data_IF_767302105643
#
_entry.id   IF_767302105643
#
_cell.length_a   1.000
_cell.length_b   1.000
_cell.length_c   1.000
_cell.angle_alpha   90.00
_cell.angle_beta   90.00
_cell.angle_gamma   90.00
#
_symmetry.space_group_name_H-M   'P 1'
#
loop_
_entity.id
_entity.type
_entity.pdbx_description
1 polymer ?
#
# COMPACT_ATOMS: atom_id res chain seq x y z
N UNK A 1 -21.21 -36.22 -10.55
CA UNK A 1 -20.46 -34.87 -11.46
C UNK A 1 -20.82 -33.64 -11.60
N UNK A 2 -19.68 -33.22 -10.30
CA UNK A 2 -20.16 -32.00 -10.17
C UNK A 2 -18.86 -31.08 -10.72
N UNK A 3 -18.75 -30.67 -11.79
CA UNK A 3 -17.66 -30.03 -12.55
C UNK A 3 -17.87 -28.97 -11.71
N UNK A 4 -16.82 -29.06 -10.67
CA UNK A 4 -15.80 -27.67 -10.26
C UNK A 4 -15.07 -26.70 -11.27
N UNK A 5 -15.74 -25.60 -11.88
CA UNK A 5 -15.33 -24.69 -12.82
C UNK A 5 -13.90 -24.14 -11.99
N UNK A 6 -13.13 -24.25 -12.66
CA UNK A 6 -11.74 -23.73 -12.25
C UNK A 6 -11.89 -22.32 -12.24
N UNK A 7 -12.67 -21.55 -11.44
CA UNK A 7 -12.46 -20.09 -11.44
C UNK A 7 -10.87 -19.61 -11.96
N UNK A 8 -11.34 -19.05 -13.14
CA UNK A 8 -9.91 -18.38 -13.75
C UNK A 8 -9.54 -17.53 -12.66
N UNK A 9 -8.99 -17.07 -11.78
CA UNK A 9 -8.17 -16.16 -10.93
C UNK A 9 -8.19 -15.04 -12.49
N UNK A 10 -8.44 -13.68 -12.45
CA UNK A 10 -7.92 -12.71 -13.06
C UNK A 10 -6.58 -12.54 -12.80
N UNK A 11 -5.49 -12.46 -13.57
CA UNK A 11 -4.33 -12.09 -13.33
C UNK A 11 -3.69 -10.37 -13.17
N UNK A 12 -3.07 -9.64 -12.31
CA UNK A 12 -2.84 -8.82 -12.02
C UNK A 12 -1.17 -8.53 -11.99
N UNK A 13 -0.24 -7.54 -12.10
CA UNK A 13 0.85 -7.79 -12.04
C UNK A 13 1.24 -6.28 -10.95
N UNK A 14 2.08 -7.05 -9.78
CA UNK A 14 2.51 -5.98 -8.44
C UNK A 14 3.69 -6.00 -8.62
N UNK A 15 3.63 -4.64 -8.61
CA UNK A 15 5.07 -4.57 -8.44
C UNK A 15 5.58 -3.69 -7.15
N UNK A 16 6.93 -3.68 -6.44
CA UNK A 16 7.19 -3.03 -5.39
C UNK A 16 8.71 -2.45 -5.49
N UNK A 17 8.31 -1.45 -4.77
CA UNK A 17 10.73 -0.55 -4.66
C UNK A 17 10.21 -0.08 -3.19
N UNK A 18 11.10 -0.72 -2.72
CA UNK A 18 11.23 -0.30 -0.71
C UNK A 18 12.58 -0.24 -0.93
N UNK A 19 13.28 0.23 0.10
CA UNK A 19 14.66 0.78 1.13
C UNK A 19 14.29 -0.21 2.21
N UNK A 20 13.72 -0.19 2.86
CA UNK A 20 13.91 -0.89 4.34
C UNK A 20 12.56 -1.99 4.39
N UNK A 21 11.97 -2.16 3.63
CA UNK A 21 10.66 -3.06 3.59
C UNK A 21 9.46 -2.80 3.36
N UNK A 22 9.04 -1.77 4.24
CA UNK A 22 7.86 -1.05 4.39
C UNK A 22 6.73 -1.19 2.97
N UNK A 23 7.46 -0.75 1.95
CA UNK A 23 6.37 -0.83 0.34
C UNK A 23 6.49 -2.50 -0.02
N UNK A 24 7.02 -2.97 0.21
CA UNK A 24 7.31 -4.93 0.50
C UNK A 24 6.12 -5.71 1.57
N UNK A 25 6.28 -5.01 2.48
CA UNK A 25 5.10 -5.79 3.04
C UNK A 25 3.84 -5.39 2.70
N UNK A 26 3.19 -4.19 2.29
CA UNK A 26 2.06 -3.64 1.84
C UNK A 26 1.85 -4.32 0.44
N UNK A 27 2.77 -4.94 -0.51
CA UNK A 27 3.08 -5.26 -1.35
C UNK A 27 2.51 -6.90 -1.37
N UNK A 28 2.88 -7.63 -0.51
CA UNK A 28 3.01 -9.08 0.34
C UNK A 28 1.45 -8.94 0.66
N UNK A 29 1.01 -7.91 1.48
CA UNK A 29 -0.37 -7.79 2.04
C UNK A 29 -1.73 -8.10 0.53
N UNK A 30 -1.00 -6.86 -0.03
CA UNK A 30 -2.30 -7.32 -1.34
C UNK A 30 -2.51 -8.51 -2.15
N UNK A 31 -0.99 -8.97 -1.98
CA UNK A 31 -0.57 -10.23 -2.91
C UNK A 31 -1.76 -11.45 -2.04
N UNK A 32 -1.68 -11.44 -0.75
CA UNK A 32 -2.27 -12.37 0.07
C UNK A 32 -4.10 -12.03 -0.01
N UNK A 33 -4.10 -10.67 0.07
CA UNK A 33 -5.60 -10.69 0.03
C UNK A 33 -6.37 -10.36 -1.19
N UNK A 34 -5.94 -10.97 -2.60
CA UNK A 34 -6.20 -11.12 -4.03
C UNK A 34 -6.47 -12.03 -3.87
N UNK A 35 -5.69 -12.97 -3.47
CA UNK A 35 -6.42 -14.48 -3.35
C UNK A 35 -7.80 -14.88 -3.09
N UNK A 36 -8.35 -14.23 -1.62
CA UNK A 36 -9.32 -13.69 -0.94
C UNK A 36 -10.72 -13.04 -2.11
N UNK A 37 -10.21 -12.03 -2.96
CA UNK A 37 -10.85 -11.82 -4.00
C UNK A 37 -10.95 -11.88 -4.81
N UNK A 38 -10.72 -13.42 -5.76
CA UNK A 38 -10.61 -13.83 -6.78
C UNK A 38 -9.98 -13.50 -7.88
N UNK A 39 -8.78 -12.95 -7.40
CA UNK A 39 -7.58 -12.38 -8.41
C UNK A 39 -6.19 -13.26 -8.07
N UNK A 40 -5.23 -13.10 -9.37
CA UNK A 40 -4.24 -13.68 -9.15
C UNK A 40 -3.06 -12.72 -9.41
N UNK A 41 -1.73 -12.28 -7.97
CA UNK A 41 -1.28 -11.11 -7.94
C UNK A 41 0.05 -11.74 -8.74
N UNK A 42 0.85 -11.18 -9.66
CA UNK A 42 2.22 -11.65 -9.92
C UNK A 42 2.59 -10.56 -8.72
N UNK A 43 3.55 -11.13 -8.20
CA UNK A 43 4.15 -9.96 -6.96
C UNK A 43 5.94 -10.37 -7.49
N UNK A 44 6.48 -9.35 -8.15
CA UNK A 44 7.75 -9.31 -8.15
C UNK A 44 8.21 -7.13 -7.68
N UNK A 45 10.03 -7.74 -7.44
CA UNK A 45 10.30 -6.01 -6.97
C UNK A 45 10.70 -5.45 -8.30
N UNK A 46 10.98 -4.23 -8.39
CA UNK A 46 10.66 -3.53 -9.69
C UNK A 46 11.88 -3.58 -10.29
N UNK A 47 13.12 -3.73 -9.43
CA UNK A 47 14.67 -4.20 -9.92
C UNK A 47 14.95 -5.55 -10.52
N UNK A 48 14.17 -6.46 -10.67
CA UNK A 48 13.64 -7.75 -11.26
C UNK A 48 13.09 -7.50 -12.58
N UNK A 49 13.50 -6.72 -13.37
CA UNK A 49 13.32 -6.63 -15.04
C UNK A 49 13.21 -7.71 -15.72
N UNK A 50 13.98 -8.66 -14.98
CA UNK A 50 14.21 -10.29 -15.95
C UNK A 50 12.70 -11.30 -16.04
N UNK A 51 12.12 -10.73 -14.88
CA UNK A 51 10.70 -11.48 -14.36
C UNK A 51 9.23 -10.86 -14.83
N UNK A 52 9.64 -9.79 -15.11
CA UNK A 52 8.40 -9.02 -15.97
C UNK A 52 8.44 -8.21 -17.10
N UNK A 53 7.78 -8.21 -18.21
CA UNK A 53 8.23 -7.32 -18.95
C UNK A 53 7.03 -6.46 -19.44
N UNK A 54 6.99 -5.05 -19.01
CA UNK A 54 5.82 -3.91 -18.99
C UNK A 54 5.74 -4.11 -21.00
N UNK A 55 6.55 -4.23 -21.61
CA UNK A 55 6.15 -4.03 -23.20
C UNK A 55 5.30 -4.78 -23.46
N UNK A 56 5.33 -5.92 -23.23
CA UNK A 56 4.30 -6.92 -23.25
C UNK A 56 3.04 -7.25 -22.58
N UNK A 57 3.28 -6.79 -21.57
CA UNK A 57 2.39 -6.99 -20.23
C UNK A 57 0.57 -6.42 -20.57
N UNK A 58 -0.34 -7.09 -20.86
CA UNK A 58 -1.40 -6.79 -20.89
C UNK A 58 -2.64 -7.10 -19.81
N UNK A 59 -1.90 -6.99 -18.47
CA UNK A 59 -2.83 -7.46 -17.23
C UNK A 59 -2.54 -5.46 -16.37
N UNK A 60 -3.52 -5.28 -15.56
CA UNK A 60 -3.63 -3.87 -14.96
C UNK A 60 -1.94 -4.42 -14.23
N UNK A 61 -1.38 -3.28 -13.94
CA UNK A 61 -0.34 -2.94 -13.13
C UNK A 61 -0.39 -2.23 -11.87
N UNK A 62 -0.28 -2.60 -10.48
CA UNK A 62 -0.51 -1.95 -9.22
C UNK A 62 1.17 -1.89 -8.94
N UNK A 63 2.25 -0.72 -8.39
CA UNK A 63 2.99 -0.41 -8.09
C UNK A 63 2.75 0.76 -6.49
N UNK A 64 3.52 -0.15 -5.85
CA UNK A 64 3.94 0.62 -4.38
C UNK A 64 5.36 0.65 -4.50
N UNK A 65 5.26 1.91 -3.92
CA UNK A 65 6.76 2.97 -3.75
C UNK A 65 6.86 3.72 -3.05
N UNK A 66 8.13 3.55 -2.45
CA UNK A 66 8.63 4.37 -1.00
C UNK A 66 9.06 5.65 -1.48
N UNK A 67 9.48 6.60 -1.24
CA UNK A 67 9.95 7.90 -1.23
C UNK A 67 11.66 7.52 -0.05
N UNK A 68 12.65 8.21 -0.58
CA UNK A 68 14.01 8.25 0.43
C UNK A 68 15.15 9.16 -0.12
N UNK A 69 15.83 9.55 1.00
CA UNK A 69 16.16 10.62 1.41
C UNK A 69 16.12 12.23 0.61
N UNK A 70 16.22 12.90 -0.32
CA UNK A 70 15.65 13.84 -0.65
C UNK A 70 14.44 14.15 -2.10
N UNK A 71 13.77 12.86 -1.99
CA UNK A 71 12.13 12.38 -2.73
C UNK A 71 12.67 11.98 -3.50
N UNK A 72 14.01 10.76 -3.89
CA UNK A 72 13.98 10.08 -5.10
C UNK A 72 13.14 8.75 -4.50
N UNK A 73 13.07 7.86 -5.72
CA UNK A 73 12.64 6.70 -5.43
C UNK A 73 13.92 5.70 -5.11
N UNK A 74 13.93 4.54 -4.42
CA UNK A 74 14.38 4.10 -3.74
C UNK A 74 15.41 3.17 -4.74
N UNK A 75 16.12 2.49 -3.95
CA UNK A 75 17.92 2.15 -4.92
C UNK A 75 17.24 1.14 -5.62
N UNK A 76 16.17 0.11 -5.35
CA UNK A 76 15.48 -0.98 -5.68
C UNK A 76 14.70 -0.46 -7.23
N UNK A 77 14.43 1.17 -7.56
CA UNK A 77 13.63 1.60 -8.63
C UNK A 77 14.51 2.76 -9.42
N UNK A 78 15.55 2.54 -8.81
CA UNK A 78 16.41 3.64 -9.74
C UNK A 78 17.02 3.14 -11.39
N UNK A 79 16.84 1.96 -11.44
CA UNK A 79 16.88 1.46 -13.26
C UNK A 79 16.24 1.63 -13.64
N UNK A 80 15.09 1.34 -13.17
CA UNK A 80 13.46 1.24 -14.00
C UNK A 80 13.04 2.70 -13.98
N UNK A 81 13.23 3.83 -13.04
CA UNK A 81 13.24 5.26 -13.25
C UNK A 81 14.11 5.76 -14.56
N UNK A 82 15.50 5.17 -14.55
CA UNK A 82 16.08 5.80 -15.47
C UNK A 82 15.62 5.14 -17.05
N UNK A 83 15.47 3.47 -17.06
CA UNK A 83 14.65 3.06 -18.14
C UNK A 83 13.50 4.11 -18.80
N UNK A 84 12.57 4.82 -17.77
CA UNK A 84 11.58 5.14 -18.23
C UNK A 84 11.64 6.58 -18.14
N UNK A 85 13.24 7.34 -17.78
CA UNK A 85 13.13 8.77 -18.46
C UNK A 85 13.78 9.08 -19.32
N UNK A 86 14.30 7.49 -19.86
CA UNK A 86 14.86 7.96 -21.67
C UNK A 86 13.99 8.47 -22.89
N UNK A 87 14.55 9.36 -23.04
CA UNK A 87 13.65 10.48 -24.13
C UNK A 87 13.78 10.08 -24.85
N UNK A 88 14.21 8.91 -25.51
CA UNK A 88 14.23 8.38 -27.18
C UNK A 88 12.87 6.99 -26.65
N UNK A 89 12.40 7.20 -25.64
CA UNK A 89 10.97 6.51 -25.52
C UNK A 89 9.91 6.99 -26.41
N UNK A 90 9.06 6.35 -27.26
CA UNK A 90 7.66 7.10 -27.52
C UNK A 90 6.90 7.54 -26.62
N UNK A 91 5.95 8.62 -27.06
CA UNK A 91 4.83 9.17 -26.20
C UNK A 91 3.91 8.18 -25.81
N UNK A 92 4.13 7.07 -26.92
CA UNK A 92 2.74 6.38 -26.30
C UNK A 92 3.36 4.34 -26.18
N UNK A 93 4.43 4.62 -26.01
CA UNK A 93 5.25 3.25 -25.59
C UNK A 93 4.36 2.55 -24.01
N UNK A 94 3.69 2.88 -23.43
CA UNK A 94 2.70 2.21 -22.24
C UNK A 94 1.38 2.27 -22.73
N UNK A 95 0.75 2.96 -23.71
CA UNK A 95 -0.34 3.29 -24.60
C UNK A 95 -1.94 2.32 -24.00
N UNK A 96 -1.30 0.61 -23.85
CA UNK A 96 -1.90 -0.18 -23.60
C UNK A 96 -1.92 -0.76 -22.04
N UNK A 97 -1.11 -0.08 -21.42
CA UNK A 97 -1.08 -0.19 -19.65
C UNK A 97 -1.89 0.50 -19.01
N UNK A 98 -2.62 -0.32 -18.06
CA UNK A 98 -3.48 0.24 -17.36
C UNK A 98 -2.62 0.21 -15.73
N UNK A 99 -2.28 1.03 -15.05
CA UNK A 99 -2.01 0.96 -14.00
C UNK A 99 -2.63 1.73 -12.67
N UNK A 100 -2.17 0.91 -11.37
CA UNK A 100 -2.80 2.46 -10.05
C UNK A 100 -1.40 2.06 -9.38
N UNK A 101 -1.07 3.45 -8.66
CA UNK A 101 0.58 3.22 -7.89
C UNK A 101 -0.05 4.17 -6.01
N UNK A 102 0.16 3.30 -5.47
CA UNK A 102 0.60 3.89 -3.77
C UNK A 102 1.97 4.25 -3.55
N UNK A 103 2.33 5.54 -3.63
CA UNK A 103 3.53 6.37 -3.25
C UNK A 103 3.16 6.36 -1.35
N UNK A 104 4.23 5.90 -0.72
CA UNK A 104 4.51 6.36 0.42
C UNK A 104 5.63 7.27 0.49
N UNK A 105 5.40 8.22 1.57
CA UNK A 105 6.45 9.30 1.83
C UNK A 105 5.88 9.30 3.13
N UNK A 106 6.42 10.75 3.58
CA UNK A 106 6.58 11.33 4.86
C UNK A 106 6.38 12.90 4.87
N UNK A 107 5.55 13.38 5.45
CA UNK A 107 5.21 14.95 4.86
C UNK A 107 6.19 15.71 5.49
N UNK A 108 6.43 15.57 6.92
CA UNK A 108 7.84 16.34 7.31
C UNK A 108 9.08 16.69 6.04
N UNK A 109 9.33 15.89 5.18
CA UNK A 109 9.99 15.83 4.50
C UNK A 109 9.69 16.68 3.13
N UNK A 110 10.78 17.57 2.72
CA UNK A 110 10.06 18.89 1.34
C UNK A 110 9.20 18.05 0.58
N UNK A 111 9.62 16.93 0.22
CA UNK A 111 9.29 16.16 -1.08
C UNK A 111 8.97 15.33 -0.58
N UNK A 112 7.65 15.45 -0.05
CA UNK A 112 6.18 14.32 0.04
C UNK A 112 5.74 13.71 -1.05
N UNK A 113 5.94 11.84 -0.99
CA UNK A 113 5.83 10.94 -1.77
C UNK A 113 6.21 11.52 -3.48
N UNK A 114 7.28 12.06 -3.43
CA UNK A 114 8.06 12.52 -4.91
C UNK A 114 8.63 11.10 -5.76
N UNK A 115 9.33 9.88 -5.14
CA UNK A 115 9.52 9.27 -5.54
C UNK A 115 8.57 7.93 -6.43
N UNK A 116 7.06 7.97 -5.53
CA UNK A 116 5.80 7.92 -6.64
C UNK A 116 5.48 8.70 -7.57
N UNK A 117 5.63 10.35 -7.22
CA UNK A 117 5.45 11.67 -8.29
C UNK A 117 5.98 11.20 -9.67
N UNK A 118 7.24 11.17 -8.86
CA UNK A 118 8.14 11.05 -10.43
C UNK A 118 7.44 9.31 -11.47
N UNK A 119 7.13 8.52 -10.99
CA UNK A 119 6.96 7.32 -11.82
C UNK A 119 5.57 7.43 -12.03
N UNK A 120 4.94 8.20 -11.42
CA UNK A 120 3.39 8.55 -11.72
C UNK A 120 3.32 9.20 -13.33
N UNK A 121 4.17 10.15 -12.87
CA UNK A 121 4.30 11.15 -13.76
C UNK A 121 4.43 10.82 -15.14
N UNK A 122 5.90 10.24 -14.53
CA UNK A 122 6.09 9.60 -16.52
C UNK A 122 5.75 8.39 -17.01
N UNK A 123 4.72 7.62 -16.43
CA UNK A 123 4.37 6.80 -17.19
C UNK A 123 2.90 7.29 -17.65
N UNK A 124 2.23 8.96 -16.81
CA UNK A 124 1.04 9.04 -17.75
C UNK A 124 2.14 9.98 -19.00
N UNK A 125 3.18 10.22 -19.17
CA UNK A 125 3.94 10.93 -20.33
C UNK A 125 4.01 9.71 -21.45
N UNK A 126 3.98 8.69 -20.82
CA UNK A 126 4.56 7.55 -21.88
C UNK A 126 3.20 6.75 -22.24
N UNK A 127 1.91 7.61 -22.11
CA UNK A 127 0.75 6.96 -22.34
C UNK A 127 0.25 6.18 -21.57
N UNK A 128 0.77 5.61 -20.38
CA UNK A 128 -0.30 4.59 -19.53
C UNK A 128 -1.25 5.41 -18.93
N UNK A 129 -2.66 4.74 -18.71
CA UNK A 129 -3.47 5.01 -18.16
C UNK A 129 -3.68 5.06 -16.69
N UNK A 130 -4.34 5.71 -15.49
CA UNK A 130 -5.19 5.13 -14.76
C UNK A 130 -6.25 3.85 -14.83
N UNK A 131 -6.19 2.97 -13.96
CA UNK A 131 -7.36 2.50 -14.00
C UNK A 131 -7.70 2.51 -12.28
N UNK A 132 -7.31 2.98 -11.35
CA UNK A 132 -7.39 3.15 -10.16
C UNK A 132 -6.19 4.90 -9.87
N UNK A 133 -7.18 5.66 -9.43
CA UNK A 133 -6.07 6.43 -8.26
C UNK A 133 -5.20 6.14 -7.67
N UNK A 134 -4.24 7.46 -7.84
CA UNK A 134 -2.38 7.31 -7.22
C UNK A 134 -2.73 7.50 -5.59
N UNK A 135 -2.79 6.58 -4.77
CA UNK A 135 -2.44 6.68 -3.60
C UNK A 135 -1.45 7.45 -3.26
N UNK A 136 -1.37 8.32 -1.76
CA UNK A 136 -0.33 8.89 -1.16
C UNK A 136 -0.01 8.85 0.55
N UNK A 137 0.24 7.92 0.91
CA UNK A 137 0.62 7.57 2.39
C UNK A 137 1.31 8.29 3.34
N UNK A 138 1.13 8.70 4.01
CA UNK A 138 2.21 9.60 5.00
C UNK A 138 2.33 9.29 6.10
N UNK A 139 3.70 8.66 6.16
CA UNK A 139 4.11 8.31 7.69
C UNK A 139 4.00 9.23 9.00
N UNK A 140 3.90 10.72 8.61
CA UNK A 140 3.91 11.37 9.51
C UNK A 140 2.76 11.17 10.33
N UNK A 141 1.43 11.18 9.74
CA UNK A 141 0.32 11.03 10.52
C UNK A 141 -0.31 9.29 10.70
N UNK A 142 0.27 8.63 9.93
CA UNK A 142 0.09 6.92 9.97
C UNK A 142 -0.16 6.62 8.47
N UNK A 143 0.58 5.69 8.24
CA UNK A 143 0.24 5.13 6.44
C UNK A 143 -0.92 4.76 6.52
N UNK A 144 -1.24 3.83 7.47
CA UNK A 144 -2.84 2.88 7.10
C UNK A 144 -4.01 3.94 6.98
N UNK A 145 -4.11 5.15 7.27
CA UNK A 145 -5.00 5.67 6.74
C UNK A 145 -5.04 6.19 5.53
N UNK A 146 -3.65 6.01 4.60
CA UNK A 146 -4.50 6.31 3.12
C UNK A 146 -3.87 4.27 2.87
N UNK A 147 -3.53 3.22 3.52
CA UNK A 147 -2.84 2.38 2.47
C UNK A 147 -4.57 1.59 2.98
N UNK A 148 -5.09 1.54 4.33
CA UNK A 148 -6.09 0.60 4.08
C UNK A 148 -7.59 0.79 3.39
N UNK A 149 -7.84 2.69 3.32
CA UNK A 149 -8.94 2.76 2.28
C UNK A 149 -8.45 2.32 0.76
N UNK A 150 -7.20 2.62 0.67
CA UNK A 150 -6.33 2.57 -1.18
C UNK A 150 -6.79 0.90 -1.19
N UNK A 151 -6.18 0.16 -0.70
CA UNK A 151 -6.41 -1.26 -0.44
C UNK A 151 -7.62 -1.82 -0.88
N UNK A 152 -8.38 -1.44 -0.24
CA UNK A 152 -9.73 -1.52 0.35
C UNK A 152 -10.76 -1.47 -1.00
N UNK A 153 -10.63 -0.08 -1.88
CA UNK A 153 -10.18 0.55 -2.69
C UNK A 153 -10.56 -0.09 -4.19
N UNK A 154 -8.94 -0.71 -4.19
CA UNK A 154 -8.25 -1.40 -5.34
C UNK A 154 -9.00 -2.45 -5.80
N UNK A 155 -9.69 -3.52 -5.05
CA UNK A 155 -10.66 -4.46 -4.96
C UNK A 155 -11.70 -4.27 -6.25
N UNK A 156 -12.58 -3.31 -6.16
CA UNK A 156 -13.72 -3.04 -6.92
C UNK A 156 -13.62 -2.58 -7.99
N UNK A 157 -12.01 -1.49 -8.14
CA UNK A 157 -11.41 -0.76 -9.22
C UNK A 157 -11.02 -1.73 -10.41
N UNK A 158 -10.07 -3.08 -9.60
CA UNK A 158 -9.85 -4.03 -10.62
C UNK A 158 -11.24 -5.04 -11.18
N UNK A 159 -12.00 -5.31 -10.38
CA UNK A 159 -13.40 -5.73 -10.82
C UNK A 159 -14.51 -4.73 -12.47
N UNK A 160 -14.30 -3.32 -11.62
CA UNK A 160 -14.49 -2.74 -12.68
C UNK A 160 -13.97 -2.68 -13.99
N UNK A 161 -12.54 -2.75 -14.07
CA UNK A 161 -11.78 -2.69 -14.99
C UNK A 161 -11.63 -3.76 -15.87
N UNK A 162 -11.89 -5.38 -14.92
CA UNK A 162 -11.97 -6.53 -16.22
C UNK A 162 -13.22 -6.59 -16.72
N UNK A 163 -14.26 -5.71 -16.22
CA UNK A 163 -15.64 -6.21 -16.61
C UNK A 163 -15.65 -5.60 -18.14
N UNK A 164 -14.95 -4.03 -18.20
CA UNK A 164 -14.79 -3.26 -18.98
C UNK A 164 -14.15 -3.70 -20.15
N UNK A 165 -12.71 -4.05 -20.00
CA UNK A 165 -12.40 -5.24 -20.79
C UNK A 165 -12.99 -6.18 -21.73
N UNK A 166 -13.88 -6.93 -21.19
CA UNK A 166 -14.74 -7.96 -21.52
C UNK A 166 -15.56 -7.01 -22.68
N UNK A 167 -16.32 -6.19 -22.75
CA UNK A 167 -17.56 -5.57 -23.45
C UNK A 167 -16.76 -4.69 -24.34
N UNK A 168 -15.17 -4.68 -24.17
CA UNK A 168 -14.63 -4.25 -25.72
C UNK A 168 -14.29 -5.55 -26.80
N UNK A 169 -14.03 -6.58 -26.55
CA UNK A 169 -13.83 -7.93 -26.73
C UNK A 169 -14.96 -8.34 -27.69
N UNK A 170 -16.22 -8.10 -27.09
CA UNK A 170 -17.71 -8.89 -27.67
C UNK A 170 -17.88 -8.16 -28.94
N UNK A 171 -17.61 -6.81 -29.11
CA UNK A 171 -18.24 -5.65 -29.99
C UNK A 171 -17.36 -5.64 -31.14
N UNK A 172 -16.04 -6.30 -30.97
CA UNK A 172 -14.87 -6.52 -32.45
C UNK A 172 -15.37 -7.79 -32.89
N UNK A 173 -16.02 -8.70 -32.48
CA UNK A 173 -16.01 -9.81 -33.30
C UNK A 173 -17.89 -10.11 -34.03
N UNK A 174 -18.34 -8.61 -34.58
CA UNK A 174 -19.46 -8.77 -35.29
C UNK A 174 -19.60 -6.81 -36.43
N UNK A 175 -18.92 -7.31 -37.50
CA UNK A 175 -19.22 -6.49 -38.73
C UNK A 175 -20.79 -6.49 -39.03
N UNK A 176 -21.10 -5.35 -39.20
CA UNK A 176 -21.90 -5.64 -40.72
C UNK A 176 -21.55 -4.08 -41.15
N UNK A 177 -21.43 -4.79 -42.72
CA UNK A 177 -21.49 -3.30 -43.54
C UNK A 177 -22.76 -2.03 -43.66
N UNK A 178 -22.27 -1.07 -43.15
CA UNK A 178 -23.07 -0.12 -44.42
C UNK A 178 -22.22 1.21 -44.58
N UNK A 179 -22.32 2.17 -45.62
CA UNK A 179 -21.23 3.07 -45.74
C UNK A 179 -22.05 4.35 -45.43
N UNK A 180 -21.47 5.42 -46.13
CA UNK A 180 -21.47 6.93 -44.78
C UNK A 180 -22.77 7.93 -45.59
N UNK A 181 -23.66 8.66 -45.01
CA UNK A 181 -23.90 10.10 -45.67
C UNK A 181 -23.45 11.25 -44.56
N UNK A 182 -23.33 12.19 -44.99
CA UNK A 182 -22.45 13.61 -44.79
C UNK A 182 -23.30 14.35 -44.07
N UNK A 183 -22.35 15.13 -43.27
CA UNK A 183 -22.91 16.91 -42.72
C UNK A 183 -23.63 17.46 -42.01
N UNK A 184 -23.61 17.79 -40.85
CA UNK A 184 -23.87 19.01 -40.21
C UNK A 184 -23.18 19.67 -39.17
N UNK A 185 -22.44 20.71 -39.23
CA UNK A 185 -22.06 21.21 -37.89
C UNK A 185 -22.80 22.16 -37.57
N UNK A 186 -23.01 22.26 -35.70
CA UNK A 186 -22.68 22.98 -35.15
C UNK A 186 -22.47 23.59 -33.69
N UNK A 187 -21.76 24.77 -33.88
CA UNK A 187 -21.02 24.97 -32.33
C UNK A 187 -22.62 25.02 -31.13
N UNK A 188 -21.23 24.93 -29.99
CA UNK A 188 -21.84 25.20 -29.24
C UNK A 188 -20.16 25.23 -28.02
N UNK A 189 -20.23 26.17 -27.43
CA UNK A 189 -19.55 26.92 -26.37
C UNK A 189 -18.86 25.46 -25.45
N UNK A 190 -17.95 25.61 -24.74
CA UNK A 190 -17.80 25.05 -23.33
C UNK A 190 -17.42 26.24 -22.17
N UNK A 191 -18.54 25.95 -20.95
CA UNK A 191 -18.22 26.57 -20.03
C UNK A 191 -18.02 25.31 -18.76
N UNK A 192 -16.25 25.96 -18.59
CA UNK A 192 -16.00 25.42 -17.17
C UNK A 192 -16.30 26.05 -15.89
N UNK A 193 -16.43 24.72 -15.15
CA UNK A 193 -17.02 25.02 -13.87
C UNK A 193 -15.99 25.40 -12.85
N UNK A 194 -16.36 26.24 -12.57
CA UNK A 194 -15.51 27.07 -11.34
C UNK A 194 -15.64 26.58 -10.34
N UNK A 195 -15.09 25.73 -9.64
CA UNK A 195 -15.65 25.38 -8.19
C UNK A 195 -15.38 26.71 -7.27
N UNK A 196 -15.63 27.32 -6.80
CA UNK A 196 -15.47 28.26 -5.43
C UNK A 196 -15.97 27.29 -4.40
N UNK A 197 -14.82 27.35 -3.49
CA UNK A 197 -14.68 26.95 -2.18
C UNK A 197 -15.42 27.93 -1.17
N UNK A 198 -16.50 27.76 -0.88
CA UNK A 198 -16.65 28.81 0.36
C UNK A 198 -16.92 27.75 1.87
N UNK A 199 -15.51 28.75 1.99
CA UNK A 199 -15.22 28.00 3.90
C UNK A 199 -15.48 29.16 4.48
N UNK A 200 -16.55 29.61 4.90
CA UNK A 200 -16.64 31.04 6.02
C UNK A 200 -16.85 30.22 7.59
N UNK A 201 -16.21 30.31 8.21
CA UNK A 201 -16.00 30.63 9.36
C UNK A 201 -17.04 30.34 10.47
N UNK A 202 -17.23 29.22 11.23
CA UNK A 202 -17.39 29.09 12.66
C UNK A 202 -17.15 29.98 13.48
N UNK A 203 -18.25 30.37 13.50
CA UNK A 203 -18.21 31.63 14.74
C UNK A 203 -18.93 31.12 15.97
N UNK A 204 -18.30 31.08 16.90
CA UNK A 204 -19.25 30.80 18.49
C UNK A 204 -19.34 32.43 18.39
N UNK A 205 -21.00 32.47 19.14
CA UNK A 205 -20.86 32.79 20.15
C UNK A 205 -22.47 32.69 21.49
N UNK A 206 -21.96 32.55 22.73
CA UNK A 206 -23.38 32.14 23.46
C UNK A 206 -23.96 33.14 24.16
N UNK A 207 -25.46 32.88 24.24
CA UNK A 207 -26.22 33.42 25.37
C UNK A 207 -27.78 33.79 24.92
N UNK A 208 -28.64 33.11 24.79
CA UNK A 208 -29.95 33.56 25.91
C UNK A 208 -30.99 34.48 25.33
N UNK A 209 -32.11 34.18 25.01
CA UNK A 209 -33.41 35.05 25.21
C UNK A 209 -34.39 35.11 24.35
N UNK A 210 -35.93 34.20 24.97
CA UNK A 210 -37.34 34.69 24.50
C UNK A 210 -37.46 35.57 23.47
N UNK A 211 -38.69 34.84 22.87
CA UNK A 211 -39.88 35.30 22.50
C UNK A 211 -40.08 35.44 20.59
N UNK A 212 -41.51 34.95 20.29
CA UNK A 212 -42.43 35.39 19.41
C UNK A 212 -42.70 35.88 18.03
N UNK A 213 -43.65 35.06 17.43
CA UNK A 213 -44.81 35.13 16.17
C UNK A 213 -43.62 36.25 15.21
N UNK A 214 -43.75 36.06 13.93
CA UNK A 214 -44.29 36.46 12.97
C UNK A 214 -44.81 35.44 11.85
N UNK A 215 -46.09 35.75 11.32
CA UNK A 215 -46.85 34.37 10.57
C UNK A 215 -46.42 34.78 9.06
N UNK A 216 -46.85 33.62 8.51
CA UNK A 216 -47.87 33.09 7.19
C UNK A 216 -47.25 33.58 5.81
N UNK A 217 -47.55 32.72 4.80
CA UNK A 217 -47.48 32.98 3.59
C UNK A 217 -46.37 32.02 2.64
N UNK A 218 -46.31 31.54 1.97
CA UNK A 218 -47.64 30.89 0.93
C UNK A 218 -47.14 28.95 0.81
N UNK A 219 -48.62 28.62 0.78
CA UNK A 219 -48.89 26.95 -0.23
C UNK A 219 -49.28 27.13 -1.38
N UNK A 220 -48.72 25.99 -1.91
CA UNK A 220 -49.91 25.62 -3.36
C UNK A 220 -49.37 26.02 -4.56
N UNK A 221 -48.35 25.63 -5.28
CA UNK A 221 -48.95 24.65 -5.96
C UNK A 221 -48.57 23.51 -6.39
N UNK A 222 -49.47 22.22 -6.49
CA UNK A 222 -49.59 20.89 -6.66
C UNK A 222 -49.03 20.21 -7.68
N UNK A 223 -48.52 19.13 -8.34
CA UNK A 223 -48.36 18.12 -8.97
C UNK A 223 -48.38 18.06 -10.31
N UNK A 224 -47.25 17.73 -10.63
CA UNK A 224 -46.95 16.52 -12.48
C UNK A 224 -45.07 16.90 -12.55
N UNK A 225 -44.84 15.64 -12.49
CA UNK A 225 -44.79 14.71 -12.47
C UNK A 225 -43.59 13.57 -12.28
N UNK A 226 -44.32 12.52 -11.28
CA UNK A 226 -43.48 11.28 -11.25
C UNK A 226 -43.19 10.68 -12.56
N UNK A 227 -41.81 10.63 -12.72
CA UNK A 227 -41.41 8.83 -13.24
C UNK A 227 -39.70 9.11 -12.78
N UNK A 228 -39.12 8.14 -12.08
CA UNK A 228 -37.97 7.40 -11.86
C UNK A 228 -36.35 7.92 -11.87
N UNK A 229 -36.29 8.93 -10.94
CA UNK A 229 -34.54 8.98 -10.77
C UNK A 229 -34.24 8.14 -9.29
N UNK A 230 -33.69 6.73 -10.02
CA UNK A 230 -33.41 6.23 -8.52
C UNK A 230 -32.15 6.63 -7.93
N UNK A 231 -31.98 6.77 -6.73
CA UNK A 231 -31.63 7.61 -5.25
C UNK A 231 -30.30 7.28 -5.32
N UNK A 232 -29.54 8.12 -5.49
CA UNK A 232 -27.97 8.64 -5.26
C UNK A 232 -28.67 9.24 -3.62
N UNK A 233 -29.31 8.82 -2.76
CA UNK A 233 -29.28 9.20 -1.37
C UNK A 233 -27.88 8.93 -0.19
N UNK A 234 -27.67 10.13 0.21
CA UNK A 234 -26.57 10.37 0.63
C UNK A 234 -26.80 9.90 2.06
N UNK A 235 -25.22 8.87 2.82
CA UNK A 235 -25.48 8.04 4.07
C UNK A 235 -25.89 8.87 5.00
N UNK A 236 -26.53 10.41 5.21
CA UNK A 236 -26.44 10.91 6.09
C UNK A 236 -28.25 10.98 7.07
N UNK A 237 -28.57 9.90 6.38
CA UNK A 237 -30.09 10.29 6.84
C UNK A 237 -30.82 8.77 7.14
N UNK A 238 -29.55 7.67 7.14
CA UNK A 238 -30.19 6.56 8.01
C UNK A 238 -29.01 5.83 8.75
N UNK A 239 -29.34 5.73 9.77
CA UNK A 239 -27.99 5.05 10.60
C UNK A 239 -27.96 3.61 10.49
N UNK A 240 -26.48 3.88 10.41
CA UNK A 240 -25.90 2.16 10.14
C UNK A 240 -26.82 1.34 11.03
N UNK A 241 -26.69 0.08 11.32
CA UNK A 241 -26.79 -0.77 12.83
C UNK A 241 -25.63 -0.52 13.26
N UNK A 242 -25.38 -0.79 14.70
CA UNK A 242 -24.62 -1.09 15.55
C UNK A 242 -23.53 -2.12 14.86
N UNK A 243 -21.96 -2.12 15.16
CA UNK A 243 -21.34 -3.60 14.55
C UNK A 243 -21.65 -4.54 15.53
N UNK A 244 -22.44 -4.84 16.20
CA UNK A 244 -22.89 -6.03 16.98
C UNK A 244 -23.88 -6.85 16.13
N UNK A 245 -24.21 -6.39 15.04
CA UNK A 245 -25.27 -6.81 13.77
C UNK A 245 -24.20 -6.83 12.45
N UNK A 246 -23.71 -6.00 12.15
CA UNK A 246 -23.03 -6.58 11.13
C UNK A 246 -22.33 -7.65 11.05
N UNK A 247 -22.79 -8.58 10.34
CA UNK A 247 -21.87 -10.25 10.31
C UNK A 247 -20.65 -9.98 9.93
N UNK A 248 -20.07 -9.71 10.85
CA UNK A 248 -18.39 -10.12 10.57
C UNK A 248 -18.07 -10.93 9.92
N UNK A 249 -17.31 -10.73 9.05
CA UNK A 249 -16.47 -11.55 7.49
C UNK A 249 -15.46 -11.81 8.00
N UNK A 250 -14.83 -12.61 9.08
CA UNK A 250 -13.40 -12.88 9.75
C UNK A 250 -13.39 -13.82 8.04
N UNK A 251 -11.85 -13.01 7.86
CA UNK A 251 -11.42 -12.97 6.40
C UNK A 251 -10.95 -14.65 7.31
N UNK A 252 -10.81 -15.69 5.78
CA UNK A 252 -10.31 -16.86 6.25
C UNK A 252 -8.93 -16.86 6.26
N UNK A 253 -9.19 -17.85 7.65
CA UNK A 253 -7.35 -17.58 8.12
C UNK A 253 -6.45 -18.14 6.60
N UNK A 254 -5.34 -17.43 6.50
CA UNK A 254 -4.71 -18.06 5.50
C UNK A 254 -4.48 -19.73 5.55
N UNK A 255 -4.15 -20.76 4.81
CA UNK A 255 -3.45 -22.22 4.74
C UNK A 255 -2.58 -22.11 5.73
N UNK A 256 -2.06 -22.90 6.69
CA UNK A 256 -0.91 -22.76 7.44
C UNK A 256 -0.01 -23.70 6.14
N UNK A 257 1.39 -22.74 6.20
CA UNK A 257 2.32 -22.83 5.42
C UNK A 257 3.90 -23.69 6.53
N UNK A 258 3.99 -23.01 7.30
CA UNK A 258 4.73 -23.23 8.15
C UNK A 258 4.30 -24.55 9.26
N UNK A 259 5.02 -25.16 9.56
CA UNK A 259 5.46 -26.57 10.53
C UNK A 259 6.60 -26.21 12.13
N UNK A 260 5.74 -25.77 13.22
CA UNK A 260 6.72 -25.40 13.96
C UNK A 260 7.14 -26.50 14.54
N UNK A 261 8.70 -26.74 15.56
CA UNK A 261 9.08 -27.78 16.17
C UNK A 261 9.60 -26.90 17.59
N UNK A 262 9.52 -27.39 18.56
CA UNK A 262 9.88 -26.94 19.84
C UNK A 262 9.80 -27.69 20.61
N UNK A 263 11.93 -27.38 20.44
CA UNK A 263 12.83 -28.17 21.36
C UNK A 263 13.37 -28.25 22.43
N UNK A 264 13.74 -29.13 23.65
CA UNK A 264 14.05 -28.22 24.95
C UNK A 264 15.41 -28.19 24.80
N UNK A 265 15.95 -26.95 25.12
CA UNK A 265 17.32 -26.81 24.95
C UNK A 265 18.18 -27.64 26.10
N UNK A 266 18.34 -28.77 25.73
CA UNK A 266 19.26 -29.28 26.30
C UNK A 266 21.09 -28.92 26.66
N UNK A 267 20.96 -27.52 26.93
CA UNK A 267 21.98 -27.01 27.90
C UNK A 267 23.91 -26.72 26.68
N UNK A 268 23.38 -26.46 25.49
CA UNK A 268 24.43 -26.50 24.86
C UNK A 268 24.46 -25.01 24.55
N UNK A 269 25.60 -24.53 24.48
CA UNK A 269 26.14 -22.70 24.85
C UNK A 269 25.25 -21.99 23.99
N UNK A 270 24.58 -21.20 24.34
CA UNK A 270 23.74 -20.36 23.55
C UNK A 270 24.61 -19.64 22.15
N UNK A 271 24.98 -20.25 21.14
CA UNK A 271 25.33 -19.26 20.05
C UNK A 271 24.21 -18.43 19.58
N UNK A 272 24.95 -17.14 19.93
CA UNK A 272 23.83 -16.03 19.34
C UNK A 272 23.44 -16.49 18.04
N UNK A 273 22.65 -16.03 17.56
CA UNK A 273 21.58 -16.12 16.38
C UNK A 273 22.19 -15.45 15.92
N UNK A 274 23.06 -15.58 14.71
CA UNK A 274 23.89 -14.97 13.73
C UNK A 274 22.68 -14.49 12.83
N UNK A 275 22.14 -13.26 12.83
CA UNK A 275 21.76 -12.25 11.83
C UNK A 275 22.40 -12.38 10.57
N UNK A 276 22.06 -13.08 9.54
CA UNK A 276 22.83 -13.51 8.21
C UNK A 276 22.40 -12.07 7.74
N UNK A 277 23.48 -11.03 7.87
CA UNK A 277 23.77 -9.72 6.59
C UNK A 277 24.89 -10.59 5.89
N UNK A 278 24.94 -9.50 4.80
CA UNK A 278 25.65 -9.60 3.82
C UNK A 278 27.10 -9.05 4.24
N UNK A 279 26.58 -7.91 5.17
CA UNK A 279 27.95 -7.20 5.22
C UNK A 279 28.41 -7.50 6.60
N UNK A 280 30.02 -7.40 6.74
CA UNK A 280 30.25 -7.50 8.37
C UNK A 280 29.87 -6.55 9.17
N UNK A 281 28.98 -7.89 10.44
CA UNK A 281 28.59 -7.40 11.33
C UNK A 281 29.90 -6.69 12.34
N UNK A 282 29.83 -5.22 13.44
CA UNK A 282 30.61 -4.99 13.95
C UNK A 282 29.88 -4.54 15.54
N UNK A 283 30.25 -5.29 16.55
CA UNK A 283 30.06 -4.80 18.02
C UNK A 283 30.82 -3.62 18.13
N UNK A 284 29.91 -2.29 18.71
CA UNK A 284 30.91 -0.88 18.84
C UNK A 284 30.43 -0.62 20.14
N UNK A 285 31.02 0.27 21.50
CA UNK A 285 30.47 0.64 22.48
C UNK A 285 30.03 1.90 22.21
N UNK A 286 29.01 2.17 22.69
CA UNK A 286 28.33 3.72 22.67
C UNK A 286 29.16 4.24 23.88
N UNK A 287 29.61 5.41 23.04
CA UNK A 287 30.53 6.20 24.12
C UNK A 287 29.82 7.22 24.53
N UNK A 288 28.80 7.82 24.12
CA UNK A 288 27.84 8.71 24.50
C UNK A 288 26.34 8.83 23.55
N UNK A 289 25.36 9.13 25.14
CA UNK A 289 24.24 9.31 24.30
C UNK A 289 23.42 10.43 24.48
N UNK A 290 23.11 11.64 23.77
CA UNK A 290 22.40 13.26 24.35
C UNK A 290 21.61 13.12 23.38
N UNK A 291 20.12 13.40 24.66
CA UNK A 291 19.09 13.86 23.63
C UNK A 291 19.27 15.22 23.55
N UNK A 292 18.66 15.77 21.85
CA UNK A 292 18.96 16.84 21.48
C UNK A 292 17.47 17.67 21.49
N UNK A 293 16.17 16.98 21.20
CA UNK A 293 15.34 17.53 21.55
C UNK A 293 14.73 17.66 22.94
N UNK A 294 13.90 18.38 23.15
CA UNK A 294 13.16 18.80 24.80
C UNK A 294 12.00 17.89 24.65
N UNK A 295 11.86 17.98 25.99
CA UNK A 295 10.98 16.80 26.32
C UNK A 295 9.31 16.82 26.29
N UNK A 296 8.91 18.20 25.91
CA UNK A 296 7.68 18.45 24.58
C UNK A 296 7.78 17.99 23.22
N UNK A 297 8.95 17.76 22.81
CA UNK A 297 8.89 17.59 21.00
C UNK A 297 8.59 16.02 21.41
N UNK A 298 7.46 15.87 20.09
CA UNK A 298 6.59 15.30 19.16
C UNK A 298 7.55 13.79 19.05
N UNK A 299 8.68 14.08 18.01
CA UNK A 299 9.67 13.01 18.16
C UNK A 299 11.17 13.32 18.78
N UNK A 300 11.84 12.56 19.79
CA UNK A 300 12.97 12.02 20.36
C UNK A 300 13.92 11.59 19.14
N UNK A 301 15.05 12.70 19.13
CA UNK A 301 16.19 12.91 18.33
C UNK A 301 16.97 12.42 19.43
N UNK A 302 18.20 12.08 19.22
CA UNK A 302 19.35 11.80 20.32
C UNK A 302 20.53 11.76 18.95
N UNK A 303 21.26 12.43 19.92
CA UNK A 303 22.97 12.40 19.34
C UNK A 303 23.72 11.04 19.91
N UNK A 304 24.38 10.51 19.29
CA UNK A 304 24.77 8.80 19.64
C UNK A 304 26.48 8.81 19.00
N UNK A 305 27.37 8.74 20.07
CA UNK A 305 28.42 8.77 19.42
C UNK A 305 28.64 7.08 19.49
N UNK A 306 29.63 6.65 18.75
CA UNK A 306 30.27 5.25 18.27
C UNK A 306 31.28 5.34 18.55
N UNK A 307 31.85 4.18 19.32
CA UNK A 307 33.92 3.91 19.62
C UNK A 307 33.93 2.83 18.63
N UNK A 308 34.81 3.32 17.23
CA UNK A 308 35.13 2.44 16.16
C UNK A 308 36.49 2.21 16.67
N UNK A 309 37.31 2.53 17.29
CA UNK A 309 38.56 2.54 17.84
C UNK A 309 39.32 0.63 17.43
N UNK A 310 38.90 0.30 17.95
CA UNK A 310 38.81 -1.52 17.60
C UNK A 310 38.92 -1.94 16.61
N UNK A 311 38.10 -1.79 15.41
CA UNK A 311 37.36 -1.91 14.51
C UNK A 311 38.09 -1.76 13.08
N UNK A 312 38.23 -2.75 12.41
CA UNK A 312 39.07 -2.27 10.73
C UNK A 312 37.60 -1.31 10.33
N UNK A 313 37.12 -0.89 10.75
CA UNK A 313 35.59 -0.54 10.31
C UNK A 313 36.27 1.27 9.13
N UNK A 314 36.04 0.69 8.05
CA UNK A 314 36.25 2.46 7.51
C UNK A 314 35.01 3.21 7.08
N UNK A 315 34.64 4.51 7.07
CA UNK A 315 33.96 5.63 6.66
C UNK A 315 34.22 6.28 6.18
N UNK A 316 33.67 7.24 5.69
CA UNK A 316 33.85 8.57 4.85
C UNK A 316 32.27 9.11 5.17
N UNK A 317 32.22 10.90 5.94
CA UNK A 317 31.32 11.76 5.75
C UNK A 317 30.06 11.53 4.82
N UNK A 318 29.41 10.74 5.16
CA UNK A 318 28.40 10.96 4.30
C UNK A 318 27.57 9.45 4.10
N UNK A 319 28.70 8.99 4.47
CA UNK A 319 28.17 6.86 4.26
C UNK A 319 26.68 6.78 5.08
N UNK A 320 26.14 5.79 4.82
CA UNK A 320 25.14 5.23 6.22
C UNK A 320 25.61 3.87 6.66
N UNK A 321 25.32 3.92 7.76
CA UNK A 321 24.98 2.51 8.80
C UNK A 321 23.92 1.94 9.45
N UNK A 322 23.97 0.22 9.09
CA UNK A 322 22.85 0.25 9.25
C UNK A 322 23.10 -0.31 11.14
N UNK A 323 22.09 -0.51 11.50
CA UNK A 323 22.12 -0.79 13.19
C UNK A 323 21.35 -1.57 13.67
N UNK A 324 21.80 -3.08 13.87
CA UNK A 324 20.59 -3.87 14.84
C UNK A 324 20.44 -3.75 16.07
N UNK A 325 19.05 -3.67 16.00
CA UNK A 325 18.33 -3.24 17.56
C UNK A 325 17.77 -4.36 17.57
N UNK A 326 17.51 -5.41 18.96
CA UNK A 326 17.03 -6.20 19.48
C UNK A 326 15.53 -5.09 20.21
N UNK A 327 14.62 -5.87 20.14
CA UNK A 327 13.03 -6.20 20.31
C UNK A 327 13.35 -5.64 22.17
N UNK A 328 12.39 -4.53 22.63
CA UNK A 328 12.38 -4.73 24.04
C UNK A 328 12.07 -5.97 25.35
N UNK A 329 12.64 -6.48 25.94
CA UNK A 329 12.27 -7.28 26.66
C UNK A 329 11.33 -7.44 27.84
N UNK A 330 10.70 -6.41 27.68
CA UNK A 330 9.16 -6.35 28.06
C UNK A 330 8.04 -6.25 27.23
N UNK A 331 8.65 -5.96 26.13
CA UNK A 331 7.42 -7.03 24.69
C UNK A 331 7.56 -8.29 24.83
N UNK A 332 8.32 -8.40 24.50
CA UNK A 332 8.67 -9.88 24.25
C UNK A 332 8.24 -10.76 24.97
N UNK A 333 8.12 -10.44 26.33
CA UNK A 333 7.45 -10.50 27.87
C UNK A 333 6.15 -11.19 27.64
N UNK A 334 5.67 -9.56 27.44
CA UNK A 334 4.29 -9.70 27.56
C UNK A 334 3.52 -10.46 26.63
N UNK A 335 4.32 -10.08 24.93
CA UNK A 335 3.96 -11.13 23.65
C UNK A 335 3.94 -12.83 24.54
N UNK A 336 5.06 -12.99 25.13
CA UNK A 336 4.94 -14.46 25.35
C UNK A 336 4.03 -15.31 26.15
N UNK A 337 3.68 -14.24 27.39
CA UNK A 337 2.39 -14.38 28.14
C UNK A 337 1.48 -14.20 27.69
N UNK A 338 1.11 -13.12 26.71
CA UNK A 338 -0.55 -13.30 26.15
C UNK A 338 -0.75 -14.09 25.42
N UNK A 339 0.23 -15.02 24.64
CA UNK A 339 0.75 -16.54 23.72
C UNK A 339 0.63 -17.12 24.64
N UNK A 340 0.90 -17.25 26.57
CA UNK A 340 0.96 -18.82 26.83
C UNK A 340 2.24 -19.37 26.95
N UNK A 341 3.04 -18.73 26.41
CA UNK A 341 4.44 -19.33 25.73
C UNK A 341 6.02 -19.10 26.44
N UNK A 342 5.23 -18.48 27.78
CA UNK A 342 6.40 -18.50 28.67
C UNK A 342 7.47 -19.64 29.39
N UNK A 343 6.44 -20.39 29.69
CA UNK A 343 7.61 -21.69 29.93
C UNK A 343 8.44 -22.36 28.75
N UNK A 344 7.88 -21.93 27.75
CA UNK A 344 8.69 -22.39 26.14
C UNK A 344 9.93 -21.37 25.96
N UNK A 345 9.80 -20.50 26.56
CA UNK A 345 11.08 -18.99 26.11
C UNK A 345 12.14 -19.85 25.58
N UNK A 346 12.81 -20.64 26.38
CA UNK A 346 14.01 -21.42 26.41
C UNK A 346 14.17 -22.63 25.68
N UNK A 347 12.86 -22.80 24.45
CA UNK A 347 12.82 -23.66 23.49
C UNK A 347 13.47 -23.08 22.57
N UNK A 348 13.71 -24.24 21.79
CA UNK A 348 14.90 -24.29 20.52
C UNK A 348 13.66 -24.16 19.17
N UNK A 349 13.15 -22.92 18.37
CA UNK A 349 12.69 -23.27 16.93
C UNK A 349 12.44 -24.07 16.12
N UNK A 350 12.59 -24.68 15.66
CA UNK A 350 12.68 -25.43 14.47
C UNK A 350 12.04 -25.16 13.46
N UNK A 351 11.66 -24.27 12.21
CA UNK A 351 10.40 -23.73 11.57
C UNK A 351 10.88 -24.77 10.11
N UNK A 352 9.99 -25.49 9.19
CA UNK A 352 9.79 -26.36 8.28
C UNK A 352 8.87 -25.70 7.36
N UNK A 353 8.91 -25.28 6.39
CA UNK A 353 7.78 -25.40 5.50
C UNK A 353 6.92 -26.29 5.11
N UNK A 354 5.81 -26.61 4.79
CA UNK A 354 4.86 -27.30 4.39
C UNK A 354 5.36 -27.42 2.82
N UNK A 355 5.66 -29.00 2.66
CA UNK A 355 6.18 -29.34 1.16
C UNK A 355 5.46 -29.02 0.05
N UNK A 356 4.10 -28.86 0.10
CA UNK A 356 3.07 -28.40 -0.92
C UNK A 356 2.33 -26.49 -1.00
N UNK A 357 3.52 -25.93 -0.45
CA UNK A 357 3.28 -24.55 -0.17
C UNK A 357 4.18 -24.01 -1.40
N UNK A 358 4.23 -23.05 -1.80
CA UNK A 358 4.72 -21.92 -2.70
C UNK A 358 5.88 -20.89 -2.37
N UNK A 359 5.62 -20.80 -0.87
CA UNK A 359 6.45 -20.04 -0.01
C UNK A 359 7.88 -20.54 0.03
N UNK A 360 9.06 -19.59 -0.82
CA UNK A 360 10.44 -20.01 -0.17
C UNK A 360 10.63 -19.49 1.21
N UNK A 361 11.40 -20.55 1.86
CA UNK A 361 11.81 -20.15 3.40
C UNK A 361 12.74 -19.29 3.39
N UNK A 362 12.81 -18.28 4.21
CA UNK A 362 13.38 -17.24 5.32
C UNK A 362 14.00 -18.60 6.33
N UNK A 363 15.30 -19.64 5.81
CA UNK A 363 15.55 -20.42 6.90
C UNK A 363 16.68 -19.66 7.89
N UNK A 364 15.82 -19.11 9.08
CA UNK A 364 16.55 -18.87 10.04
C UNK A 364 17.24 -20.07 10.84
N UNK A 365 18.57 -20.01 11.22
CA UNK A 365 19.06 -20.95 12.16
C UNK A 365 18.10 -21.42 13.04
N UNK A 366 18.43 -22.62 13.61
CA UNK A 366 17.53 -23.11 15.04
C UNK A 366 18.09 -21.74 15.84
N UNK A 367 16.98 -21.03 16.38
CA UNK A 367 17.09 -20.25 17.98
C UNK A 367 16.23 -20.34 18.72
N UNK A 368 16.30 -19.81 19.86
CA UNK A 368 15.83 -19.87 21.14
C UNK A 368 14.25 -18.85 20.62
N UNK A 369 12.92 -19.23 21.32
CA UNK A 369 11.80 -18.79 20.74
C UNK A 369 11.82 -17.34 21.18
N UNK A 370 13.03 -17.33 22.47
CA UNK A 370 13.35 -15.77 22.53
C UNK A 370 13.64 -14.98 22.33
N UNK A 371 14.69 -15.57 21.40
CA UNK A 371 15.73 -15.04 20.52
C UNK A 371 15.03 -14.34 18.84
#
# INVERSE_FOLDING_TARGET
>A
FTVTCLEVMRRFLLLYATQQGQAKAIAEEICEQAVVHGFSADLHCISESDKYDLKTETAPLVVVVSTTGTGDPPDTARKFVKEIQNQTLPVDFFAHLRYGLLGLGDSEYTYFCNGGKIIDKRLQELGARHFYDTGHADDCVGLELVVEPWIAGLWPALRKHFRSSRGQEEISGALPVASPASLRTDLVKSELLHIESQVELLRFDDSGGKDSEVLKQNAVNSNQSNVLIEDFESSLTRSEPPLSQASLNIPALPPEYLQVYLQESLGQEESQASVTSADPIFQVPISKAVQLTTNDAIKTTLLVELDISNTDFSYQPGDAFSVICPNSDSEVQSLLQRLQLEDKREHCVLLKIKADTKKKGIFASPCGLYQ
#
